data_IF_573413447857
#
_entry.id   IF_573413447857
#
_cell.length_a   1.000
_cell.length_b   1.000
_cell.length_c   1.000
_cell.angle_alpha   90.00
_cell.angle_beta   90.00
_cell.angle_gamma   90.00
#
_symmetry.space_group_name_H-M   'P 1'
#
loop_
_entity.id
_entity.type
_entity.pdbx_description
1 polymer ?
#
# COMPACT_ATOMS: atom_id res chain seq x y z
N UNK A 1 0.40 -7.31 -3.65
CA UNK A 1 -0.80 -6.46 -2.98
C UNK A 1 -0.60 -6.66 -1.21
N UNK A 2 -0.57 -5.65 -0.89
CA UNK A 2 -0.66 -5.55 0.79
C UNK A 2 -2.14 -5.62 1.63
N UNK A 3 -1.74 -6.64 1.99
CA UNK A 3 -3.44 -6.76 3.06
C UNK A 3 -2.74 -6.08 4.65
N UNK A 4 -3.32 -4.98 5.08
CA UNK A 4 -3.06 -4.54 6.43
C UNK A 4 -4.16 -5.00 7.16
N UNK A 5 -4.06 -5.58 8.43
CA UNK A 5 -5.22 -5.84 9.39
C UNK A 5 -4.95 -5.10 10.81
N UNK A 6 -5.43 -4.47 11.88
CA UNK A 6 -5.30 -4.28 12.55
C UNK A 6 -4.77 -5.28 13.92
N UNK A 7 -3.77 -5.15 14.60
CA UNK A 7 -3.51 -5.81 15.76
C UNK A 7 -4.50 -5.67 16.97
N UNK A 8 -5.46 -6.59 17.23
CA UNK A 8 -6.53 -6.41 18.06
C UNK A 8 -6.46 -7.11 19.64
N UNK A 9 -6.89 -7.01 20.68
CA UNK A 9 -6.44 -7.75 21.46
C UNK A 9 -7.46 -9.10 21.56
N UNK A 10 -7.04 -10.33 21.60
CA UNK A 10 -7.52 -11.38 21.46
C UNK A 10 -8.83 -11.66 21.34
N UNK A 11 -9.81 -11.57 20.69
CA UNK A 11 -10.78 -12.42 20.01
C UNK A 11 -10.38 -13.31 19.12
N UNK A 12 -10.70 -14.84 19.57
CA UNK A 12 -10.99 -16.01 18.50
C UNK A 12 -11.29 -15.72 17.52
N UNK A 13 -11.23 -15.59 16.55
CA UNK A 13 -11.11 -15.14 14.87
C UNK A 13 -10.51 -16.12 14.30
N UNK A 14 -10.83 -16.48 12.73
CA UNK A 14 -10.60 -17.23 11.97
C UNK A 14 -8.85 -16.49 11.32
N UNK A 15 -9.08 -15.05 11.32
CA UNK A 15 -7.74 -14.72 11.12
C UNK A 15 -6.52 -14.89 11.96
N UNK A 16 -6.90 -14.55 13.43
CA UNK A 16 -6.00 -14.97 14.70
C UNK A 16 -5.44 -16.39 13.97
N UNK A 17 -6.22 -17.55 13.80
CA UNK A 17 -5.79 -18.87 13.51
C UNK A 17 -4.93 -18.39 12.28
N UNK A 18 -5.13 -17.62 11.07
CA UNK A 18 -4.33 -17.90 9.89
C UNK A 18 -3.11 -17.05 10.72
N UNK A 19 -2.90 -16.32 11.30
CA UNK A 19 -1.79 -15.88 11.50
C UNK A 19 -0.60 -16.36 11.92
N UNK A 20 -1.23 -17.69 13.32
CA UNK A 20 -1.11 -18.63 14.45
C UNK A 20 -0.26 -19.91 13.30
N UNK A 21 -1.04 -20.18 11.94
CA UNK A 21 -0.51 -21.09 11.23
C UNK A 21 0.54 -20.92 10.51
N UNK A 22 0.97 -19.42 10.46
CA UNK A 22 2.13 -19.37 10.25
C UNK A 22 3.43 -18.71 10.47
N UNK A 23 3.64 -18.90 11.72
CA UNK A 23 4.74 -18.26 12.43
C UNK A 23 4.92 -16.78 12.06
N UNK A 24 3.70 -15.83 11.33
CA UNK A 24 4.16 -14.59 11.31
C UNK A 24 4.75 -13.77 12.48
N UNK A 25 4.51 -13.99 13.81
CA UNK A 25 5.05 -13.31 15.23
C UNK A 25 6.50 -13.45 15.69
N UNK A 26 7.29 -13.52 14.64
CA UNK A 26 8.85 -13.50 14.41
C UNK A 26 9.49 -12.96 13.54
N UNK A 27 8.67 -12.61 12.36
CA UNK A 27 9.62 -11.55 11.44
C UNK A 27 8.94 -10.55 11.57
N UNK A 28 9.90 -9.31 11.42
CA UNK A 28 9.55 -7.53 11.14
C UNK A 28 9.78 -6.90 10.06
N UNK A 29 9.81 -7.62 8.96
CA UNK A 29 10.04 -7.03 7.57
C UNK A 29 9.90 -8.33 6.30
N UNK A 30 9.66 -8.00 5.45
CA UNK A 30 9.58 -9.25 4.07
C UNK A 30 11.20 -9.85 3.83
N UNK A 31 11.01 -10.91 2.96
CA UNK A 31 12.28 -11.51 2.70
C UNK A 31 12.54 -10.57 1.25
N UNK A 32 14.07 -10.64 1.06
CA UNK A 32 13.96 -9.78 -0.16
C UNK A 32 15.32 -10.11 -0.84
N UNK A 33 15.10 -10.93 -2.60
CA UNK A 33 16.01 -11.62 -3.06
C UNK A 33 15.99 -12.74 -3.76
N UNK A 34 14.92 -13.61 -3.79
CA UNK A 34 15.01 -14.58 -4.40
C UNK A 34 14.05 -14.11 -6.05
N UNK A 35 14.35 -14.63 -6.91
CA UNK A 35 13.31 -14.49 -8.16
C UNK A 35 11.87 -15.59 -8.47
N UNK A 36 11.79 -15.78 -7.26
CA UNK A 36 10.06 -16.53 -7.08
C UNK A 36 9.85 -16.27 -5.53
N UNK A 37 9.91 -15.29 -5.04
CA UNK A 37 9.48 -14.73 -3.33
C UNK A 37 8.00 -14.27 -3.59
N UNK A 38 7.35 -14.28 -4.49
CA UNK A 38 6.15 -13.79 -5.33
C UNK A 38 5.07 -15.45 -5.43
N UNK A 39 5.49 -16.65 -5.06
CA UNK A 39 5.16 -17.64 -5.13
C UNK A 39 4.00 -18.15 -3.95
N UNK A 40 4.23 -17.68 -2.47
CA UNK A 40 3.91 -17.67 -1.55
C UNK A 40 3.52 -16.29 -0.77
N UNK A 41 2.32 -16.33 -0.02
CA UNK A 41 2.05 -15.43 0.52
C UNK A 41 2.64 -14.93 2.40
N UNK A 42 2.99 -14.14 2.54
CA UNK A 42 4.51 -13.66 3.06
C UNK A 42 4.03 -12.84 3.91
N UNK A 43 4.23 -12.52 5.51
CA UNK A 43 3.76 -11.51 6.11
C UNK A 43 4.51 -11.28 7.81
N UNK A 44 4.50 -10.15 8.34
CA UNK A 44 5.12 -9.75 9.40
C UNK A 44 3.72 -8.59 10.44
N UNK A 45 4.49 -8.88 11.63
CA UNK A 45 3.83 -7.55 12.49
C UNK A 45 4.79 -6.61 12.80
N UNK A 46 4.26 -5.38 12.56
CA UNK A 46 4.56 -3.97 12.76
C UNK A 46 3.88 -2.78 13.61
N UNK A 47 4.11 -2.30 14.37
CA UNK A 47 3.43 -0.84 15.07
C UNK A 47 1.66 -1.29 14.86
N UNK A 48 1.24 -2.19 15.53
CA UNK A 48 0.37 -2.96 15.49
C UNK A 48 -0.77 -2.72 14.88
N UNK A 49 0.07 -3.37 12.98
CA UNK A 49 -0.57 -3.95 12.26
C UNK A 49 -0.25 -4.66 11.72
N UNK A 50 -0.43 -5.90 11.39
CA UNK A 50 -0.16 -7.17 10.47
C UNK A 50 -0.20 -7.36 9.28
N UNK A 51 1.00 -7.14 8.43
CA UNK A 51 1.08 -6.97 7.13
C UNK A 51 1.17 -8.27 6.21
N UNK A 52 0.94 -8.15 5.20
CA UNK A 52 0.55 -9.76 4.42
C UNK A 52 0.96 -9.38 2.90
N UNK A 53 1.91 -9.44 2.67
CA UNK A 53 2.05 -9.24 1.32
C UNK A 53 1.77 -10.49 0.37
N UNK A 54 0.77 -10.29 -0.72
CA UNK A 54 0.33 -11.60 -1.65
C UNK A 54 0.61 -11.06 -3.12
N UNK A 55 0.91 -12.49 -3.95
CA UNK A 55 0.81 -12.48 -4.89
C UNK A 55 -0.82 -11.73 -5.52
N UNK A 56 -0.46 -11.46 -7.38
CA UNK A 56 -2.05 -10.74 -7.25
C UNK A 56 -2.68 -11.55 -7.50
N UNK A 57 -4.27 -11.34 -7.36
CA UNK A 57 -5.36 -11.99 -7.43
C UNK A 57 -5.78 -13.10 -8.29
N UNK A 58 -4.97 -12.53 -9.59
CA UNK A 58 -4.91 -13.03 -10.40
C UNK A 58 -4.04 -14.38 -10.43
N UNK A 59 -2.88 -14.81 -10.21
CA UNK A 59 -2.33 -15.95 -10.01
C UNK A 59 -2.51 -16.74 -9.54
N UNK A 60 -3.89 -17.60 -9.72
CA UNK A 60 -4.51 -18.66 -8.84
C UNK A 60 -4.05 -19.41 -9.44
N UNK A 61 -3.13 -20.58 -8.86
CA UNK A 61 -3.46 -22.18 -8.25
C UNK A 61 -4.61 -22.57 -7.42
N UNK A 62 -5.30 -23.31 -7.18
CA UNK A 62 -6.42 -23.27 -6.74
C UNK A 62 -6.04 -22.73 -5.30
N UNK A 63 -5.32 -23.65 -4.55
CA UNK A 63 -5.03 -23.52 -3.25
C UNK A 63 -5.04 -21.98 -2.56
N UNK A 64 -4.17 -21.43 -3.48
CA UNK A 64 -3.53 -20.11 -3.09
C UNK A 64 -4.84 -19.08 -3.14
N UNK A 65 -5.54 -19.29 -4.29
CA UNK A 65 -7.12 -19.05 -4.43
C UNK A 65 -7.76 -18.30 -3.56
N UNK A 66 -8.10 -19.66 -2.29
CA UNK A 66 -9.15 -19.68 -0.96
C UNK A 66 -8.20 -18.67 -0.35
N UNK A 67 -6.86 -18.97 0.02
CA UNK A 67 -6.54 -18.31 0.79
C UNK A 67 -6.13 -16.46 0.88
N UNK A 68 -6.03 -16.35 -0.78
CA UNK A 68 -5.79 -14.67 -0.70
C UNK A 68 -7.36 -14.09 -0.14
N UNK A 69 -8.43 -15.01 -0.72
CA UNK A 69 -9.64 -14.74 -0.04
C UNK A 69 -9.84 -14.41 1.40
N UNK A 70 -9.56 -14.88 1.94
CA UNK A 70 -9.68 -14.89 3.65
C UNK A 70 -8.71 -13.93 3.92
N UNK A 71 -7.15 -13.56 3.53
CA UNK A 71 -6.94 -12.23 3.85
C UNK A 71 -7.71 -11.12 3.11
N UNK A 72 -8.23 -11.03 2.16
CA UNK A 72 -9.21 -9.85 1.71
C UNK A 72 -10.31 -9.53 2.69
N UNK A 73 -11.24 -10.75 3.01
CA UNK A 73 -12.30 -11.26 3.93
C UNK A 73 -11.88 -10.25 5.43
N UNK A 74 -10.31 -10.72 5.77
CA UNK A 74 -9.66 -10.02 7.43
C UNK A 74 -9.25 -8.84 7.08
N UNK A 75 -8.32 -8.19 6.17
CA UNK A 75 -7.98 -6.65 5.70
C UNK A 75 -8.87 -5.82 6.26
N UNK A 76 -8.46 -4.71 7.27
CA UNK A 76 -9.19 -3.87 7.69
C UNK A 76 -8.93 -2.20 6.38
N UNK A 77 -7.66 -2.74 5.82
CA UNK A 77 -6.91 -1.49 4.67
C UNK A 77 -6.12 -2.83 3.31
N UNK A 78 -6.18 -2.38 2.11
CA UNK A 78 -5.61 -3.21 0.78
C UNK A 78 -4.48 -2.01 0.48
N UNK A 79 -3.64 -2.16 0.47
CA UNK A 79 -2.73 -1.44 -0.42
C UNK A 79 -2.29 -1.81 -2.01
N UNK A 80 -2.62 -1.36 -2.42
CA UNK A 80 -2.51 -1.93 -4.38
C UNK A 80 -1.31 -1.00 -4.63
N UNK A 81 -0.59 -1.84 -4.98
CA UNK A 81 0.98 -0.88 -5.26
C UNK A 81 1.05 -1.02 -6.96
N UNK A 82 0.55 0.27 -7.80
CA UNK A 82 1.23 0.27 -9.31
C UNK A 82 2.16 1.04 -9.45
N UNK A 83 2.96 1.00 -11.01
CA UNK A 83 3.82 1.50 -11.21
C UNK A 83 3.82 2.83 -12.33
N UNK A 84 4.06 4.24 -12.02
CA UNK A 84 3.89 4.95 -12.70
C UNK A 84 4.62 4.94 -14.04
N UNK A 85 4.76 4.05 -14.55
CA UNK A 85 5.21 4.01 -15.91
C UNK A 85 4.28 3.57 -16.65
N UNK A 86 3.04 2.47 -16.01
CA UNK A 86 2.44 2.32 -16.35
C UNK A 86 0.73 2.38 -15.40
N UNK A 87 0.75 3.54 -15.19
CA UNK A 87 -0.79 3.31 -14.20
C UNK A 87 -1.86 2.87 -15.08
N UNK A 88 -3.07 2.31 -14.17
CA UNK A 88 -4.01 2.10 -14.91
C UNK A 88 -3.82 1.12 -15.85
N UNK A 89 -4.05 0.05 -16.04
CA UNK A 89 -3.67 -0.95 -16.69
C UNK A 89 -4.77 -1.74 -16.33
N UNK A 90 -5.67 -2.16 -17.58
CA UNK A 90 -6.86 -2.75 -17.45
C UNK A 90 -7.33 -3.94 -16.50
N UNK A 91 -7.01 -4.87 -16.30
CA UNK A 91 -6.29 -5.92 -15.27
C UNK A 91 -6.18 -5.24 -13.75
N UNK A 92 -5.59 -4.33 -13.64
CA UNK A 92 -5.45 -3.93 -12.09
C UNK A 92 -6.83 -3.43 -11.58
N UNK A 93 -7.20 -2.33 -12.45
CA UNK A 93 -8.40 -1.18 -12.24
C UNK A 93 -9.90 -2.32 -11.69
N UNK A 94 -9.99 -3.55 -13.15
CA UNK A 94 -11.09 -4.47 -12.79
C UNK A 94 -10.84 -5.02 -10.99
N UNK A 95 -9.40 -5.76 -11.02
CA UNK A 95 -8.99 -6.20 -9.73
C UNK A 95 -9.76 -5.31 -8.56
N UNK A 96 -9.19 -4.20 -8.77
CA UNK A 96 -9.30 -2.67 -8.08
C UNK A 96 -11.08 -2.37 -7.44
N UNK A 97 -11.91 -2.97 -8.75
CA UNK A 97 -13.07 -2.67 -9.03
C UNK A 97 -14.03 -3.98 -8.02
N UNK A 98 -13.43 -4.63 -7.95
CA UNK A 98 -13.90 -6.04 -7.17
C UNK A 98 -13.86 -6.27 -6.18
N UNK A 99 -12.87 -5.78 -5.45
CA UNK A 99 -12.37 -5.28 -3.97
C UNK A 99 -13.34 -4.53 -3.69
N UNK A 100 -13.75 -3.15 -4.47
CA UNK A 100 -14.32 -2.32 -3.95
C UNK A 100 -15.76 -2.54 -3.64
N UNK A 101 -16.04 -3.59 -4.51
CA UNK A 101 -17.53 -4.38 -4.94
C UNK A 101 -17.82 -5.04 -3.38
N UNK A 102 -16.84 -5.91 -2.88
CA UNK A 102 -16.12 -6.34 -1.81
C UNK A 102 -16.89 -5.33 -0.18
N UNK A 103 -16.86 -4.51 -0.48
CA UNK A 103 -16.79 -3.13 0.61
C UNK A 103 -15.68 -2.85 1.05
N UNK A 104 -14.38 -3.27 0.68
CA UNK A 104 -13.04 -3.01 1.54
C UNK A 104 -12.53 -2.02 0.86
N UNK A 105 -11.79 -1.33 1.60
CA UNK A 105 -11.11 -0.44 1.37
C UNK A 105 -9.60 -0.22 1.30
N UNK A 106 -9.67 0.00 -0.13
CA UNK A 106 -8.34 0.33 -1.07
C UNK A 106 -7.65 1.30 -1.09
N UNK A 107 -6.38 1.35 -0.77
CA UNK A 107 -5.22 2.82 -1.25
C UNK A 107 -4.51 2.37 -2.26
N UNK A 108 -4.92 2.67 -3.41
CA UNK A 108 -3.98 2.72 -4.58
C UNK A 108 -2.63 3.63 -4.37
N UNK A 109 -1.46 3.13 -4.84
CA UNK A 109 -0.21 3.36 -4.86
C UNK A 109 0.66 3.40 -5.70
N UNK A 110 0.40 4.28 -6.50
CA UNK A 110 1.38 4.58 -7.40
C UNK A 110 2.62 4.95 -7.39
N UNK A 111 3.53 4.06 -7.64
CA UNK A 111 5.29 3.79 -7.23
C UNK A 111 6.17 4.32 -8.39
N UNK A 112 7.33 4.52 -8.11
CA UNK A 112 8.42 5.40 -8.58
C UNK A 112 7.93 6.58 -9.42
N UNK A 113 7.31 7.42 -8.61
CA UNK A 113 6.60 8.83 -9.09
C UNK A 113 8.43 9.95 -9.17
N UNK A 114 9.66 9.18 -9.50
CA UNK A 114 10.68 10.16 -9.52
C UNK A 114 11.17 9.40 -11.28
N UNK A 115 12.28 10.63 -11.46
CA UNK A 115 13.04 10.23 -13.04
C UNK A 115 14.25 10.72 -12.30
N UNK A 116 15.37 10.36 -13.27
CA UNK A 116 17.06 11.17 -13.32
C UNK A 116 16.89 12.05 -14.46
N UNK A 117 16.65 13.26 -13.66
CA UNK A 117 17.10 14.75 -14.20
C UNK A 117 18.61 14.66 -14.89
N UNK A 118 18.62 14.68 -15.89
CA UNK A 118 20.47 14.89 -16.38
C UNK A 118 20.43 16.92 -16.78
N UNK A 119 21.25 17.04 -16.82
CA UNK A 119 21.47 18.93 -16.98
C UNK A 119 22.99 18.33 -17.09
N UNK A 120 23.47 19.95 -17.33
CA UNK A 120 25.20 20.11 -17.72
C UNK A 120 25.31 20.94 -16.77
N UNK A 121 26.54 21.26 -15.45
CA UNK A 121 26.90 21.85 -14.58
C UNK A 121 27.90 23.01 -15.80
N UNK A 122 28.31 24.36 -14.50
CA UNK A 122 28.86 25.16 -15.47
C UNK A 122 30.47 25.13 -15.78
N UNK A 123 30.59 23.58 -15.40
CA UNK A 123 32.27 22.67 -16.18
C UNK A 123 31.84 22.10 -17.41
N UNK A 124 30.87 22.07 -17.77
CA UNK A 124 30.50 21.33 -19.01
C UNK A 124 30.13 19.70 -18.81
N UNK A 125 30.26 19.65 -17.90
CA UNK A 125 29.73 18.18 -17.76
C UNK A 125 28.22 17.78 -17.48
N UNK A 126 27.95 16.51 -17.86
CA UNK A 126 27.10 15.98 -17.23
C UNK A 126 26.77 15.12 -15.90
N UNK A 127 25.30 15.86 -15.45
CA UNK A 127 25.30 15.58 -13.62
C UNK A 127 23.83 15.10 -13.83
N UNK A 128 23.35 14.32 -13.40
CA UNK A 128 22.60 13.36 -13.14
C UNK A 128 22.05 13.45 -11.55
N UNK A 129 20.91 14.33 -11.47
CA UNK A 129 19.95 13.77 -9.94
C UNK A 129 18.80 13.16 -10.09
N UNK A 130 18.43 12.60 -8.86
CA UNK A 130 17.12 11.78 -8.43
C UNK A 130 16.00 13.32 -8.24
N UNK A 131 15.18 13.30 -8.93
CA UNK A 131 14.00 14.05 -8.82
C UNK A 131 12.42 13.69 -9.13
N UNK A 132 11.71 14.14 -8.19
CA UNK A 132 9.94 13.47 -8.23
C UNK A 132 9.63 14.11 -9.62
N UNK A 133 8.82 13.68 -10.22
CA UNK A 133 8.24 14.01 -11.57
C UNK A 133 7.06 15.26 -10.59
N UNK A 134 6.91 16.40 -11.85
CA UNK A 134 6.58 17.54 -11.52
C UNK A 134 4.93 17.02 -10.77
N UNK A 135 4.33 17.60 -9.58
CA UNK A 135 2.82 17.56 -9.05
C UNK A 135 2.08 17.59 -10.15
N UNK A 136 1.85 18.61 -11.48
CA UNK A 136 1.17 18.06 -12.32
C UNK A 136 1.08 17.04 -12.94
N UNK A 137 1.95 16.05 -13.14
CA UNK A 137 2.11 14.84 -14.22
C UNK A 137 1.56 13.75 -12.93
N UNK A 138 1.80 13.94 -11.72
CA UNK A 138 1.91 13.10 -10.40
C UNK A 138 -0.11 12.95 -10.11
N UNK A 139 -0.20 14.29 -10.40
CA UNK A 139 -2.04 14.40 -10.29
C UNK A 139 -2.53 14.27 -11.24
N UNK A 140 -2.27 14.22 -12.66
CA UNK A 140 -3.37 13.92 -13.97
C UNK A 140 -2.69 12.19 -13.44
N UNK A 141 -1.75 11.76 -13.72
CA UNK A 141 -1.69 10.51 -13.23
C UNK A 141 -2.94 9.84 -12.32
N UNK A 142 -3.02 10.04 -10.83
CA UNK A 142 -3.74 9.99 -9.87
C UNK A 142 -5.06 10.01 -10.13
N UNK A 143 -5.59 11.06 -11.03
CA UNK A 143 -6.88 12.15 -11.27
C UNK A 143 -7.24 10.66 -12.19
N UNK A 144 -6.75 10.21 -13.49
CA UNK A 144 -6.60 9.53 -14.44
C UNK A 144 -7.26 8.00 -13.56
N UNK A 145 -5.97 7.33 -13.17
CA UNK A 145 -6.60 6.48 -12.19
C UNK A 145 -7.63 6.09 -11.15
N UNK A 146 -8.26 7.03 -10.59
CA UNK A 146 -9.21 7.44 -9.80
C UNK A 146 -10.45 7.70 -10.83
N UNK A 147 -10.38 8.05 -11.66
CA UNK A 147 -11.55 8.14 -12.93
C UNK A 147 -11.80 7.25 -13.09
N UNK A 148 -10.88 6.52 -13.75
CA UNK A 148 -11.48 4.72 -14.18
C UNK A 148 -11.76 3.88 -13.51
N UNK A 149 -11.37 4.15 -12.08
CA UNK A 149 -11.79 2.80 -11.32
C UNK A 149 -13.64 3.52 -11.21
N UNK A 150 -13.82 4.80 -10.53
CA UNK A 150 -14.70 5.16 -10.09
C UNK A 150 -15.90 5.36 -11.44
N UNK A 151 -15.45 5.25 -12.88
CA UNK A 151 -16.41 4.73 -14.28
C UNK A 151 -16.88 3.01 -13.56
N UNK A 152 -15.95 2.53 -13.24
CA UNK A 152 -16.23 1.19 -12.86
C UNK A 152 -17.12 0.77 -11.83
N UNK A 153 -17.57 1.71 -10.49
CA UNK A 153 -17.89 1.61 -9.61
C UNK A 153 -18.85 3.35 -9.19
N UNK A 154 -20.00 3.26 -9.10
CA UNK A 154 -20.63 4.33 -8.34
C UNK A 154 -20.46 4.82 -6.89
N UNK A 155 -18.90 3.95 -6.20
CA UNK A 155 -18.87 4.54 -5.12
C UNK A 155 -17.29 4.87 -4.75
N UNK A 156 -16.92 5.71 -4.27
CA UNK A 156 -15.83 6.54 -4.20
C UNK A 156 -15.36 6.37 -3.05
N UNK A 157 -15.76 6.61 -2.19
CA UNK A 157 -15.39 6.70 -0.70
C UNK A 157 -14.75 5.84 0.33
N UNK A 158 -14.60 4.59 -0.60
CA UNK A 158 -13.52 3.51 0.08
C UNK A 158 -12.07 3.91 -0.69
N UNK A 159 -11.80 4.93 -2.04
CA UNK A 159 -10.79 4.87 -2.49
C UNK A 159 -10.37 5.89 -2.68
N UNK A 160 -8.89 5.41 -2.86
CA UNK A 160 -8.04 6.51 -2.76
C UNK A 160 -6.83 6.38 -3.30
N UNK A 161 -5.78 7.53 -4.13
CA UNK A 161 -4.77 7.05 -4.59
C UNK A 161 -3.39 7.92 -4.34
N UNK A 162 -2.07 7.87 -3.75
CA UNK A 162 -1.77 8.18 -4.00
C UNK A 162 -0.44 7.97 -4.38
N UNK A 163 0.56 8.64 -4.43
CA UNK A 163 1.58 8.90 -5.75
C UNK A 163 3.36 8.73 -4.68
N UNK A 164 3.89 8.10 -4.86
CA UNK A 164 5.23 7.92 -3.91
C UNK A 164 6.34 7.44 -4.82
N UNK A 165 7.40 8.10 -4.09
CA UNK A 165 9.08 7.49 -4.44
C UNK A 165 9.58 6.74 -3.54
N UNK A 166 9.75 5.66 -2.94
CA UNK A 166 10.71 5.19 -1.74
C UNK A 166 12.01 5.81 -2.15
N UNK A 167 12.24 5.27 -3.64
CA UNK A 167 13.85 5.75 -3.94
C UNK A 167 14.25 7.12 -3.69
N UNK A 168 13.38 7.66 -3.67
CA UNK A 168 13.77 9.24 -3.53
C UNK A 168 13.45 9.78 -2.07
N UNK A 169 12.95 8.95 -1.41
CA UNK A 169 12.52 9.20 0.08
C UNK A 169 13.92 8.91 0.81
N UNK A 170 14.44 7.95 0.40
CA UNK A 170 15.75 6.71 0.96
C UNK A 170 16.70 7.91 0.90
N UNK A 171 16.53 8.23 -0.50
CA UNK A 171 18.15 9.55 -0.96
C UNK A 171 17.66 10.84 -0.17
N UNK A 172 16.45 11.12 0.96
CA UNK A 172 16.74 12.36 1.17
C UNK A 172 16.37 11.90 2.56
N UNK A 173 16.41 11.16 3.28
CA UNK A 173 16.14 10.50 3.98
C UNK A 173 16.00 11.53 5.81
N UNK A 174 17.49 12.76 5.70
CA UNK A 174 17.58 13.42 6.32
C UNK A 174 17.02 14.91 6.38
N UNK A 175 15.85 14.98 5.26
CA UNK A 175 15.16 16.42 4.75
C UNK A 175 13.98 15.70 5.04
N UNK A 176 13.61 16.61 5.87
CA UNK A 176 11.60 16.59 6.22
C UNK A 176 10.82 17.10 4.74
N UNK A 177 11.72 18.32 4.14
CA UNK A 177 10.85 18.58 2.75
C UNK A 177 10.81 17.56 1.56
N UNK A 178 11.54 17.18 1.42
CA UNK A 178 11.88 16.24 0.47
C UNK A 178 11.15 14.79 0.97
N UNK A 179 11.25 14.30 1.84
CA UNK A 179 10.50 13.23 2.33
C UNK A 179 8.86 13.51 2.30
N UNK A 180 7.97 14.95 2.45
CA UNK A 180 6.63 15.31 2.39
C UNK A 180 6.98 15.48 0.97
N UNK A 181 7.66 15.77 -0.35
CA UNK A 181 7.50 15.64 -1.55
C UNK A 181 7.55 14.17 -1.68
N UNK A 182 8.25 13.20 -1.35
CA UNK A 182 8.28 11.83 -1.71
C UNK A 182 6.88 11.33 -1.76
N UNK A 183 6.02 11.84 -1.09
CA UNK A 183 4.54 11.18 -1.06
C UNK A 183 4.52 9.95 0.63
N UNK A 184 5.47 9.71 0.85
CA UNK A 184 6.05 8.90 2.15
C UNK A 184 4.99 9.29 3.33
N UNK A 185 5.00 10.57 3.38
CA UNK A 185 4.78 10.90 4.60
C UNK A 185 3.14 10.97 4.45
N UNK A 186 2.54 10.77 3.44
CA UNK A 186 1.25 11.24 3.22
C UNK A 186 0.72 9.34 3.57
N UNK A 187 1.53 8.51 2.84
CA UNK A 187 1.48 6.88 2.79
C UNK A 187 1.34 7.32 4.96
N UNK A 188 2.35 7.29 5.17
CA UNK A 188 2.68 7.15 6.54
C UNK A 188 1.20 7.89 7.91
N UNK A 189 0.94 8.94 7.24
CA UNK A 189 -0.59 9.34 8.60
C UNK A 189 -1.33 8.55 7.94
N UNK A 190 -1.87 7.89 7.03
CA UNK A 190 -2.88 7.27 6.57
C UNK A 190 -2.93 6.08 7.28
N UNK A 191 -1.47 5.09 7.16
CA UNK A 191 -1.04 3.79 8.11
C UNK A 191 -1.41 4.53 9.76
N UNK A 192 -0.67 5.81 9.76
CA UNK A 192 -0.93 6.05 11.33
C UNK A 192 -2.59 6.15 11.71
N UNK A 193 -3.18 6.82 11.16
CA UNK A 193 -4.97 7.29 11.17
C UNK A 193 -5.71 5.49 11.12
N UNK A 194 -4.89 4.69 10.31
CA UNK A 194 -5.82 3.32 10.82
C UNK A 194 -5.07 3.17 12.36
N UNK A 195 -4.30 3.07 12.66
CA UNK A 195 -4.11 2.63 13.84
C UNK A 195 -4.48 3.24 15.43
N UNK A 196 -4.66 4.42 15.10
CA UNK A 196 -5.51 5.49 15.75
C UNK A 196 -6.77 5.50 15.70
N UNK A 197 -7.48 5.39 14.77
CA UNK A 197 -9.04 5.63 14.94
C UNK A 197 -9.72 4.53 15.73
N UNK A 198 -9.19 3.55 16.52
CA UNK A 198 -9.74 2.87 17.33
C UNK A 198 -9.38 3.52 19.12
N UNK A 199 -8.06 3.73 19.37
CA UNK A 199 -7.61 4.08 20.04
C UNK A 199 -7.95 5.66 20.99
N UNK A 200 -9.17 6.31 20.17
CA UNK A 200 -9.97 7.12 20.41
C UNK A 200 -11.81 6.86 20.87
N UNK A 201 -11.84 5.83 20.10
CA UNK A 201 -13.55 4.60 20.20
C UNK A 201 -13.36 3.78 21.53
N UNK A 202 -11.95 3.49 21.91
CA UNK A 202 -11.72 3.02 23.57
C UNK A 202 -11.71 3.83 24.69
N UNK A 203 -11.30 4.93 24.57
CA UNK A 203 -11.70 6.27 25.89
C UNK A 203 -13.08 6.40 25.30
N UNK A 204 -13.59 6.56 24.60
CA UNK A 204 -14.98 7.06 24.55
C UNK A 204 -15.66 5.39 25.21
N UNK A 205 -15.67 4.86 24.80
CA UNK A 205 -16.34 3.94 25.52
C UNK A 205 -16.22 3.26 26.70
N UNK A 206 -15.31 3.91 27.65
CA UNK A 206 -15.18 4.04 29.16
C UNK A 206 -15.85 5.05 29.79
N UNK A 207 -16.35 4.96 30.15
CA UNK A 207 -16.73 6.03 31.63
C UNK A 207 -15.78 6.21 32.11
N UNK A 208 -15.51 7.28 32.45
CA UNK A 208 -14.10 7.44 33.89
C UNK A 208 -14.31 6.88 34.74
N UNK A 209 -14.04 5.70 35.28
CA UNK A 209 -14.55 5.34 36.59
C UNK A 209 -14.09 6.87 37.67
#
# INVERSE_FOLDING_TARGET
>A
MLFLRKQRECRKNRAAALDAKRNLAEQRKFAVGACETTASIQGFKLSGLTWIDSPGLHSKTGENGGLAQDYVDAADLILYPMSSSQPGRKTDLEEIADLLQKGKRVEVVITRCDMTDVDVNDAGELVSQLVMKSEEDRKEQSDHVYKEIVKQKQRDDQLEVLTVSVRYAEEHDDNSAELEKSGMNALFRKLTKLTQSEGVRLKEKTPGK
#
